data_IF_484892554084
#
_entry.id   IF_484892554084
#
_cell.length_a   1.000
_cell.length_b   1.000
_cell.length_c   1.000
_cell.angle_alpha   90.00
_cell.angle_beta   90.00
_cell.angle_gamma   90.00
#
_symmetry.space_group_name_H-M   'P 1'
#
loop_
_entity.id
_entity.type
_entity.pdbx_description
1 polymer ?
#
# COMPACT_ATOMS: atom_id res chain seq x y z
N UNK A 1 15.20 8.31 77.42
CA UNK A 1 13.78 8.47 76.31
C UNK A 1 13.15 7.20 76.26
N UNK A 2 12.08 7.56 77.20
CA UNK A 2 11.03 6.58 77.53
C UNK A 2 10.73 5.35 76.01
N UNK A 3 10.78 4.15 76.44
CA UNK A 3 10.53 3.09 75.57
C UNK A 3 9.64 3.09 74.54
N UNK A 4 8.69 3.92 75.00
CA UNK A 4 7.17 4.29 74.26
C UNK A 4 7.22 5.37 73.15
N UNK A 5 8.23 6.31 73.35
CA UNK A 5 8.74 6.99 72.46
C UNK A 5 9.34 6.50 71.22
N UNK A 6 10.43 5.53 71.80
CA UNK A 6 11.38 4.93 70.70
C UNK A 6 10.33 3.96 69.88
N UNK A 7 9.15 2.96 70.54
CA UNK A 7 8.83 2.47 69.15
C UNK A 7 7.52 3.07 68.59
N UNK A 8 7.43 4.70 69.05
CA UNK A 8 6.74 5.38 67.97
C UNK A 8 7.45 5.55 67.00
N UNK A 9 8.27 6.04 67.20
CA UNK A 9 9.68 6.45 66.23
C UNK A 9 9.64 5.17 65.40
N UNK A 10 10.55 4.09 66.00
CA UNK A 10 9.96 2.95 64.67
C UNK A 10 9.13 2.51 64.04
N UNK A 11 7.79 2.59 64.11
CA UNK A 11 6.83 2.95 63.76
C UNK A 11 6.45 3.41 62.78
N UNK A 12 6.89 4.90 63.21
CA UNK A 12 6.69 5.86 62.04
C UNK A 12 7.83 5.39 61.07
N UNK A 13 8.80 5.17 61.61
CA UNK A 13 10.08 4.85 60.25
C UNK A 13 9.94 3.92 59.63
N UNK A 14 8.76 2.59 60.26
CA UNK A 14 8.82 1.33 59.38
C UNK A 14 7.69 1.72 58.16
N UNK A 15 6.69 3.16 58.75
CA UNK A 15 6.03 3.40 57.68
C UNK A 15 5.99 4.23 56.52
N UNK A 16 7.38 4.97 56.66
CA UNK A 16 8.18 5.93 55.44
C UNK A 16 9.07 5.04 54.42
N UNK A 17 9.41 3.65 55.26
CA UNK A 17 10.19 2.60 54.39
C UNK A 17 9.45 1.92 53.01
N UNK A 18 8.32 1.79 53.33
CA UNK A 18 7.18 0.91 52.13
C UNK A 18 6.40 1.67 51.39
N UNK A 19 6.97 2.44 51.00
CA UNK A 19 6.45 3.87 49.76
C UNK A 19 7.33 3.70 48.97
N UNK A 20 8.86 3.18 48.77
CA UNK A 20 8.98 3.53 47.23
C UNK A 20 8.52 2.31 46.27
N UNK A 21 7.33 2.52 45.85
CA UNK A 21 6.97 2.04 44.46
C UNK A 21 7.63 2.54 43.62
N UNK A 22 8.87 2.15 42.89
CA UNK A 22 8.96 2.43 42.04
C UNK A 22 7.93 2.37 40.48
N UNK A 23 7.77 3.15 40.03
CA UNK A 23 7.12 3.13 38.97
C UNK A 23 7.64 2.61 37.40
N UNK A 24 8.41 1.17 37.12
CA UNK A 24 8.82 1.21 35.99
C UNK A 24 8.20 1.14 34.95
N UNK A 25 8.93 2.25 33.80
CA UNK A 25 7.92 2.44 32.81
C UNK A 25 8.61 0.86 31.82
N UNK A 26 7.71 0.12 32.48
CA UNK A 26 7.89 -0.97 31.36
C UNK A 26 7.17 -1.30 30.34
N UNK A 27 7.55 -0.68 29.07
CA UNK A 27 7.22 -1.07 27.87
C UNK A 27 6.79 -2.66 27.73
N UNK A 28 5.95 -3.35 27.99
CA UNK A 28 5.41 -4.91 27.48
C UNK A 28 5.47 -4.59 26.52
N UNK A 29 6.85 -5.07 25.63
CA UNK A 29 6.30 -5.46 24.31
C UNK A 29 6.23 -6.75 23.96
N UNK A 30 4.80 -6.59 24.15
CA UNK A 30 4.35 -8.22 23.32
C UNK A 30 5.18 -7.97 22.09
N UNK A 31 6.44 -8.42 21.79
CA UNK A 31 6.01 -9.14 20.51
C UNK A 31 5.64 -9.81 19.91
N UNK A 32 4.79 -8.60 18.99
CA UNK A 32 3.45 -9.62 18.29
C UNK A 32 3.85 -10.73 18.00
N UNK A 33 3.34 -12.16 18.31
CA UNK A 33 3.47 -13.09 17.54
C UNK A 33 3.57 -12.70 15.82
N UNK A 34 4.66 -12.41 15.17
CA UNK A 34 5.18 -11.41 13.63
C UNK A 34 3.53 -11.79 13.35
N UNK A 35 2.85 -10.73 13.32
CA UNK A 35 1.31 -10.32 12.19
C UNK A 35 1.93 -11.13 11.11
N UNK A 36 1.96 -12.28 10.62
CA UNK A 36 1.94 -12.74 9.40
C UNK A 36 1.16 -11.45 8.16
N UNK A 37 0.68 -10.50 8.98
CA UNK A 37 0.87 -8.86 7.89
C UNK A 37 1.93 -9.05 7.72
N UNK A 38 2.60 -9.14 6.41
CA UNK A 38 3.84 -8.74 6.27
C UNK A 38 3.51 -6.91 5.79
N UNK A 39 4.35 -6.18 4.98
CA UNK A 39 4.14 -4.88 4.84
C UNK A 39 3.32 -5.05 3.39
N UNK A 40 2.35 -4.04 3.69
CA UNK A 40 1.33 -4.01 2.55
C UNK A 40 2.23 -3.66 1.15
N UNK A 41 1.46 -4.05 0.13
CA UNK A 41 2.00 -4.18 -1.24
C UNK A 41 1.35 -2.75 -1.89
N UNK A 42 1.75 -1.92 -2.73
CA UNK A 42 0.97 -0.67 -2.98
C UNK A 42 1.72 -0.69 -4.47
N UNK A 43 1.19 -0.37 -5.36
CA UNK A 43 1.03 -0.06 -7.10
C UNK A 43 0.65 1.82 -7.06
N UNK A 44 1.37 2.59 -7.44
CA UNK A 44 1.15 3.47 -7.60
C UNK A 44 0.96 3.53 -9.01
N UNK A 45 -0.26 3.74 -9.97
CA UNK A 45 -0.28 4.33 -11.41
C UNK A 45 -0.45 5.29 -11.83
N UNK A 46 0.48 5.64 -12.54
CA UNK A 46 0.67 7.09 -13.32
C UNK A 46 0.16 6.98 -14.48
N UNK A 47 -1.14 7.93 -14.63
CA UNK A 47 -1.71 8.20 -15.93
C UNK A 47 -0.29 9.43 -16.33
N UNK A 48 0.42 8.89 -17.18
CA UNK A 48 1.27 9.22 -18.37
C UNK A 48 0.94 9.73 -19.60
N UNK A 49 -0.13 10.02 -20.24
CA UNK A 49 -1.16 10.90 -21.26
C UNK A 49 -0.78 11.81 -21.68
N UNK A 50 -1.27 12.17 -22.80
CA UNK A 50 -1.11 13.60 -23.22
C UNK A 50 -1.25 14.73 -22.55
N UNK A 51 -1.76 14.69 -21.55
CA UNK A 51 -2.22 15.58 -20.32
C UNK A 51 -1.11 16.01 -19.30
N UNK A 52 -0.12 14.56 -19.33
CA UNK A 52 0.35 15.48 -18.83
C UNK A 52 1.85 16.20 -19.15
N UNK A 53 1.36 17.09 -19.69
CA UNK A 53 2.40 18.58 -20.39
C UNK A 53 2.31 19.09 -18.89
N UNK A 54 1.25 19.78 -18.69
CA UNK A 54 0.95 20.60 -17.90
C UNK A 54 1.61 20.53 -16.25
N UNK A 55 0.89 19.64 -15.81
CA UNK A 55 1.47 19.21 -14.20
C UNK A 55 2.74 18.69 -14.10
N UNK A 56 3.59 18.38 -15.09
CA UNK A 56 4.37 17.40 -15.78
C UNK A 56 5.76 17.74 -14.60
N UNK A 57 5.78 18.98 -14.18
CA UNK A 57 6.95 19.47 -13.33
C UNK A 57 6.68 19.48 -11.81
N UNK A 58 5.57 19.73 -11.50
CA UNK A 58 5.39 19.47 -9.87
C UNK A 58 4.98 18.09 -9.74
N UNK A 59 4.16 17.67 -10.37
CA UNK A 59 4.40 16.28 -9.76
C UNK A 59 5.44 15.40 -10.00
N UNK A 60 5.96 14.90 -10.99
CA UNK A 60 6.89 14.82 -10.81
C UNK A 60 8.13 15.06 -9.63
N UNK A 61 7.93 16.28 -9.02
CA UNK A 61 8.95 16.58 -8.18
C UNK A 61 8.37 16.15 -6.57
N UNK A 62 6.75 16.54 -6.81
CA UNK A 62 5.84 15.36 -5.81
C UNK A 62 6.09 14.06 -5.11
N UNK A 63 6.10 13.50 -6.66
CA UNK A 63 6.49 11.78 -6.52
C UNK A 63 7.92 11.61 -6.08
N UNK A 64 9.14 12.81 -6.25
CA UNK A 64 10.15 12.35 -6.42
C UNK A 64 10.05 12.56 -4.52
N UNK A 65 9.83 13.52 -3.80
CA UNK A 65 9.43 14.20 -2.52
C UNK A 65 8.89 12.83 -1.99
N UNK A 66 8.32 12.42 -2.61
CA UNK A 66 6.80 10.88 -1.79
C UNK A 66 8.30 9.95 -1.85
N UNK A 67 8.74 9.48 -2.27
CA UNK A 67 9.88 8.02 -2.95
C UNK A 67 10.92 8.48 -1.51
N UNK A 68 11.12 9.52 -1.77
CA UNK A 68 12.22 10.21 -0.64
C UNK A 68 12.21 9.87 0.80
N UNK A 69 10.32 10.00 0.58
CA UNK A 69 10.13 10.48 2.14
C UNK A 69 10.09 8.69 3.28
N UNK A 70 9.65 7.68 1.57
CA UNK A 70 8.95 6.63 1.90
C UNK A 70 10.86 5.29 2.79
N UNK A 71 11.58 5.96 2.62
CA UNK A 71 12.70 5.65 3.13
C UNK A 71 12.88 5.17 4.68
N UNK A 72 12.97 3.81 4.96
CA UNK A 72 12.89 3.17 6.27
C UNK A 72 11.42 2.62 6.54
N UNK A 73 10.34 3.26 5.78
CA UNK A 73 9.25 2.62 6.02
C UNK A 73 8.68 1.44 5.69
N UNK A 74 7.78 0.91 6.31
CA UNK A 74 7.71 -0.62 6.55
C UNK A 74 6.26 -0.98 5.21
N UNK A 75 6.46 -0.46 3.66
CA UNK A 75 5.44 -0.70 3.13
C UNK A 75 6.71 -1.15 1.96
N UNK A 76 5.69 -2.13 1.13
CA UNK A 76 6.53 -2.11 -0.49
C UNK A 76 5.67 -1.82 -1.72
N UNK A 77 6.91 -0.19 -2.39
CA UNK A 77 5.62 0.52 -3.46
C UNK A 77 6.34 -0.04 -4.70
N UNK A 78 5.47 0.36 -5.49
CA UNK A 78 6.10 0.33 -7.11
C UNK A 78 5.42 1.21 -7.66
N UNK A 79 5.46 1.47 -9.12
CA UNK A 79 5.21 2.03 -10.41
C UNK A 79 4.52 1.64 -11.57
N UNK A 80 3.88 1.84 -12.00
CA UNK A 80 2.71 1.34 -12.99
C UNK A 80 2.71 2.78 -14.06
N UNK A 81 2.78 2.39 -15.53
CA UNK A 81 3.04 3.82 -16.38
C UNK A 81 1.92 2.95 -17.54
N UNK A 82 0.96 4.04 -18.52
CA UNK A 82 0.70 3.23 -19.35
C UNK A 82 1.56 3.04 -20.17
N UNK A 83 1.54 2.22 -21.34
CA UNK A 83 2.49 1.69 -22.69
C UNK A 83 2.96 2.85 -23.74
N UNK A 84 3.95 3.17 -23.72
CA UNK A 84 4.75 3.64 -24.60
C UNK A 84 4.69 3.32 -25.85
N UNK A 85 5.32 4.09 -26.98
CA UNK A 85 5.50 3.24 -28.57
C UNK A 85 6.45 3.84 -28.98
N UNK A 86 7.31 3.42 -29.85
CA UNK A 86 8.51 3.53 -29.95
C UNK A 86 9.42 2.06 -30.41
N UNK A 87 11.09 2.49 -30.69
CA UNK A 87 11.51 1.18 -31.17
C UNK A 87 11.73 0.34 -30.36
N UNK A 88 11.99 -0.88 -30.45
CA UNK A 88 11.69 -1.59 -29.11
C UNK A 88 11.06 -1.84 -28.23
N UNK A 89 9.44 -1.35 -28.00
CA UNK A 89 8.48 -1.48 -27.49
C UNK A 89 7.46 -2.25 -28.39
N UNK A 90 6.83 -3.48 -27.87
CA UNK A 90 5.64 -4.03 -28.11
C UNK A 90 4.55 -3.44 -28.69
N UNK A 91 3.91 -3.66 -29.86
CA UNK A 91 2.70 -2.49 -30.18
C UNK A 91 1.12 -2.72 -29.34
N UNK A 92 1.26 -3.34 -28.18
CA UNK A 92 0.09 -3.90 -27.51
C UNK A 92 0.07 -2.49 -26.60
N UNK A 93 -1.05 -2.39 -26.18
CA UNK A 93 -1.72 -1.12 -25.32
C UNK A 93 -1.91 -1.93 -23.94
N UNK A 94 -1.57 -1.12 -22.80
CA UNK A 94 -2.12 -1.33 -21.60
C UNK A 94 -1.59 -1.18 -20.57
N UNK A 95 -0.99 -1.12 -19.52
CA UNK A 95 -0.07 -1.20 -18.46
C UNK A 95 1.62 -1.45 -18.79
N UNK A 96 2.26 -1.29 -18.14
CA UNK A 96 4.02 -1.43 -17.81
C UNK A 96 4.48 -0.99 -16.38
N UNK A 97 5.09 -2.12 -15.74
CA UNK A 97 5.71 -2.05 -14.72
C UNK A 97 6.79 -1.39 -14.84
N UNK A 98 7.28 -0.03 -14.66
CA UNK A 98 8.53 1.07 -14.60
C UNK A 98 9.16 0.63 -13.44
N UNK A 99 8.84 0.28 -12.50
CA UNK A 99 9.67 0.00 -10.96
C UNK A 99 8.81 -1.55 -10.09
N UNK A 100 9.19 -2.46 -9.87
CA UNK A 100 8.11 -3.11 -9.40
C UNK A 100 7.94 -2.88 -7.88
N UNK A 101 7.20 -3.62 -7.27
CA UNK A 101 7.00 -3.47 -6.09
C UNK A 101 7.99 -3.88 -4.87
N UNK A 102 8.46 -3.12 -4.60
CA UNK A 102 10.04 -3.79 -3.50
C UNK A 102 9.64 -2.87 -2.30
N UNK A 103 10.48 -3.44 -1.07
CA UNK A 103 10.20 -2.83 0.06
C UNK A 103 11.12 -1.14 0.31
N UNK A 104 10.47 -0.45 0.58
CA UNK A 104 10.83 0.63 1.34
C UNK A 104 11.91 1.05 2.21
N UNK A 105 11.56 -0.25 2.80
CA UNK A 105 12.91 -0.23 3.76
C UNK A 105 14.05 -0.93 3.85
N UNK A 106 14.50 -1.10 2.49
CA UNK A 106 15.54 -1.94 2.36
C UNK A 106 16.19 -0.66 1.37
N UNK A 107 17.41 -0.55 1.90
CA UNK A 107 18.57 0.15 0.87
C UNK A 107 18.80 -0.43 -0.61
N UNK A 108 19.46 0.67 -1.44
CA UNK A 108 18.76 1.92 -1.90
C UNK A 108 17.61 1.97 -2.38
N UNK A 109 16.47 0.89 -2.04
CA UNK A 109 15.47 1.36 -3.00
C UNK A 109 14.51 2.25 -3.27
N UNK A 110 14.42 2.91 -2.21
CA UNK A 110 13.43 4.38 -2.22
C UNK A 110 14.74 5.31 -3.15
N UNK A 111 15.84 5.28 -2.70
CA UNK A 111 16.47 6.72 -3.31
C UNK A 111 16.27 6.10 -4.69
N UNK A 112 16.41 5.09 -5.33
CA UNK A 112 16.69 4.43 -6.95
C UNK A 112 15.24 5.24 -7.50
N UNK A 113 14.39 4.25 -6.51
CA UNK A 113 12.78 5.46 -7.13
C UNK A 113 12.75 6.55 -7.65
N UNK A 114 13.21 7.42 -6.52
CA UNK A 114 13.10 8.75 -6.51
C UNK A 114 14.10 9.68 -7.74
N UNK A 115 15.00 8.90 -8.11
CA UNK A 115 16.23 9.22 -8.47
C UNK A 115 15.69 9.26 -9.87
N UNK A 116 14.93 7.86 -10.07
CA UNK A 116 14.34 7.25 -11.80
C UNK A 116 13.03 8.37 -12.02
N UNK A 117 12.45 8.97 -10.79
CA UNK A 117 11.21 9.51 -11.38
C UNK A 117 12.30 11.16 -11.76
N UNK A 118 12.95 11.28 -10.93
CA UNK A 118 14.03 12.81 -11.01
C UNK A 118 13.77 13.15 -12.34
N UNK A 119 14.32 11.59 -13.59
CA UNK A 119 14.86 11.80 -14.58
C UNK A 119 13.76 11.79 -15.64
N UNK A 120 12.75 11.46 -15.06
CA UNK A 120 11.40 11.06 -15.72
C UNK A 120 11.45 12.64 -17.14
N UNK A 121 11.00 12.42 -18.10
CA UNK A 121 11.08 13.24 -19.22
C UNK A 121 9.57 13.57 -19.89
N UNK A 122 8.77 14.36 -19.74
CA UNK A 122 7.53 15.07 -20.26
C UNK A 122 7.35 13.99 -21.51
N UNK A 123 8.46 14.33 -22.71
CA UNK A 123 7.71 13.40 -24.04
C UNK A 123 8.53 12.03 -23.89
N UNK A 124 9.55 11.47 -23.49
CA UNK A 124 10.06 10.60 -24.04
C UNK A 124 9.12 9.30 -22.92
N UNK A 125 8.82 9.71 -21.89
CA UNK A 125 8.16 8.62 -20.87
C UNK A 125 6.41 8.70 -21.17
N UNK A 126 5.86 9.18 -22.19
CA UNK A 126 4.86 9.99 -22.51
C UNK A 126 4.02 8.77 -23.03
N UNK A 127 2.58 8.33 -22.99
CA UNK A 127 2.35 7.36 -23.71
C UNK A 127 1.25 7.66 -24.87
N UNK A 128 1.31 6.66 -25.77
CA UNK A 128 0.49 6.99 -26.92
C UNK A 128 -0.95 7.30 -27.27
N UNK A 129 -1.84 6.73 -26.10
CA UNK A 129 -3.46 6.94 -25.43
C UNK A 129 -3.57 6.96 -24.18
N UNK A 130 -4.94 7.08 -23.99
CA UNK A 130 -5.33 6.69 -22.92
C UNK A 130 -5.83 4.88 -22.73
N UNK A 131 -6.21 4.52 -21.76
CA UNK A 131 -6.14 2.89 -22.10
C UNK A 131 -5.96 2.96 -20.38
N UNK A 132 -6.88 3.41 -19.11
CA UNK A 132 -7.31 3.18 -18.01
C UNK A 132 -7.65 1.62 -17.71
N UNK A 133 -8.88 1.24 -18.58
CA UNK A 133 -9.14 0.05 -18.25
C UNK A 133 -8.45 -1.50 -18.56
N UNK A 134 -7.71 -1.39 -19.68
CA UNK A 134 -5.89 -1.68 -19.89
C UNK A 134 -5.05 -1.90 -18.81
N UNK A 135 -4.49 -0.45 -18.34
CA UNK A 135 -3.79 -0.23 -17.12
C UNK A 135 -4.10 -1.28 -15.93
N UNK A 136 -5.82 -0.65 -15.56
CA UNK A 136 -6.12 -1.94 -14.20
C UNK A 136 -5.79 -3.03 -14.64
N UNK A 137 -6.41 -3.69 -15.89
CA UNK A 137 -5.88 -4.96 -16.42
C UNK A 137 -4.78 -5.94 -15.96
N UNK A 138 -4.17 -5.00 -16.68
CA UNK A 138 -2.56 -5.05 -15.86
C UNK A 138 -2.17 -4.95 -14.91
N UNK A 139 -2.37 -4.09 -13.90
CA UNK A 139 -1.93 -4.28 -12.07
C UNK A 139 -2.77 -5.63 -11.71
N UNK A 140 -3.90 -5.85 -12.18
CA UNK A 140 -4.65 -7.47 -11.74
C UNK A 140 -3.61 -8.21 -11.58
N UNK A 141 -2.94 -8.12 -13.62
CA UNK A 141 -1.81 -9.54 -14.04
C UNK A 141 -0.59 -9.27 -12.87
N UNK A 142 -0.32 -8.23 -12.74
CA UNK A 142 1.07 -8.46 -12.42
C UNK A 142 0.76 -8.90 -10.57
N UNK A 143 -0.28 -8.15 -9.84
CA UNK A 143 -0.54 -8.68 -8.30
C UNK A 143 -1.21 -10.80 -8.36
N UNK A 144 -1.60 -10.75 -9.27
CA UNK A 144 -1.87 -12.40 -9.54
C UNK A 144 -0.31 -13.19 -10.22
N UNK A 145 0.19 -12.47 -11.03
CA UNK A 145 1.60 -12.91 -11.87
C UNK A 145 1.44 -14.56 -11.53
N UNK A 146 3.03 -15.11 -10.47
CA UNK A 146 2.70 -16.54 -10.35
C UNK A 146 2.45 -16.94 -8.88
N UNK A 147 1.26 -16.18 -7.89
CA UNK A 147 1.14 -16.28 -6.94
C UNK A 147 -0.09 -17.26 -7.09
N UNK A 148 -0.79 -17.02 -7.74
CA UNK A 148 -2.03 -18.17 -7.70
C UNK A 148 -2.21 -19.08 -8.87
N UNK A 149 -2.20 -19.87 -8.81
CA UNK A 149 -2.98 -21.06 -10.43
C UNK A 149 -4.66 -20.57 -10.80
N UNK A 150 -4.90 -20.59 -11.78
CA UNK A 150 -4.13 -20.52 -12.94
C UNK A 150 -3.05 -19.15 -13.05
N UNK A 151 -2.09 -19.21 -13.20
CA UNK A 151 -1.21 -18.07 -13.85
C UNK A 151 -1.75 -17.49 -14.98
N UNK A 152 -1.43 -15.97 -14.80
CA UNK A 152 -1.67 -14.96 -15.72
C UNK A 152 -1.26 -14.14 -16.09
N UNK A 153 -1.09 -14.57 -17.95
CA UNK A 153 0.76 -13.82 -18.31
C UNK A 153 -0.07 -12.41 -18.43
N UNK A 154 1.17 -11.15 -18.67
CA UNK A 154 1.24 -10.27 -18.73
C UNK A 154 0.19 -9.92 -20.06
N UNK A 155 -0.43 -8.54 -20.17
CA UNK A 155 -1.12 -8.36 -21.22
C UNK A 155 -0.31 -7.41 -22.46
N UNK A 156 0.18 -6.52 -21.60
CA UNK A 156 1.28 -5.68 -22.79
C UNK A 156 2.52 -5.38 -22.00
N UNK A 157 2.91 -5.43 -20.32
CA UNK A 157 3.29 -4.88 -19.76
C UNK A 157 5.01 -5.41 -20.06
N UNK A 158 4.92 -6.86 -20.98
CA UNK A 158 6.45 -7.69 -21.46
C UNK A 158 6.32 -6.43 -22.66
N UNK A 159 8.06 -6.99 -23.44
CA UNK A 159 8.07 -6.86 -24.22
C UNK A 159 8.27 -5.10 -24.61
N UNK A 160 8.42 -3.89 -23.30
CA UNK A 160 8.62 -2.96 -23.41
C UNK A 160 10.45 -2.31 -22.76
N UNK A 161 10.10 -1.78 -23.41
CA UNK A 161 12.23 -0.78 -23.32
C UNK A 161 12.29 -0.43 -21.53
N UNK A 162 11.40 -0.15 -21.30
CA UNK A 162 10.68 0.51 -19.97
C UNK A 162 10.20 0.06 -18.79
N UNK A 163 10.19 -1.63 -19.24
CA UNK A 163 9.38 -2.08 -18.18
C UNK A 163 10.80 -2.60 -17.33
N UNK A 164 10.21 -3.14 -15.76
CA UNK A 164 11.23 -3.35 -14.38
C UNK A 164 11.67 -5.08 -15.37
N UNK A 165 12.53 -5.84 -15.63
CA UNK A 165 12.76 -6.97 -15.71
C UNK A 165 14.52 -6.94 -15.27
N UNK A 166 14.79 -8.10 -14.96
CA UNK A 166 15.83 -8.94 -14.28
C UNK A 166 17.04 -9.21 -15.67
N UNK A 167 18.60 -8.79 -15.09
CA UNK A 167 19.69 -9.04 -15.93
C UNK A 167 20.32 -9.10 -17.02
N UNK A 168 21.42 -9.28 -17.23
CA UNK A 168 22.36 -8.86 -18.17
C UNK A 168 22.44 -7.67 -18.87
N UNK A 169 22.15 -6.32 -18.32
CA UNK A 169 22.35 -5.05 -18.48
C UNK A 169 23.51 -5.01 -19.80
N UNK A 170 23.48 -4.88 -21.06
CA UNK A 170 24.86 -4.72 -21.75
C UNK A 170 23.79 -2.94 -21.69
N UNK A 171 25.34 -2.46 -21.98
CA UNK A 171 24.70 -0.64 -22.70
C UNK A 171 24.50 -0.08 -23.77
N UNK A 172 23.77 -1.47 -24.61
CA UNK A 172 23.28 -1.35 -25.61
C UNK A 172 21.93 -1.63 -25.94
N UNK A 173 21.15 -2.30 -24.61
CA UNK A 173 19.90 -2.81 -24.34
C UNK A 173 19.08 -1.73 -24.32
N UNK A 174 19.51 -0.53 -23.97
CA UNK A 174 18.33 0.42 -23.53
C UNK A 174 19.51 1.93 -23.55
N UNK A 175 19.49 3.24 -24.15
CA UNK A 175 19.95 4.27 -24.38
C UNK A 175 18.71 5.41 -23.25
N UNK A 176 18.52 4.69 -22.46
CA UNK A 176 17.69 5.88 -21.03
C UNK A 176 18.87 6.40 -20.29
N UNK A 177 17.84 7.05 -19.29
CA UNK A 177 18.95 7.31 -18.45
C UNK A 177 19.23 6.96 -17.13
N UNK A 178 20.52 6.99 -16.78
CA UNK A 178 21.07 6.03 -15.76
C UNK A 178 20.20 5.68 -14.36
N UNK A 179 19.22 6.32 -13.63
CA UNK A 179 18.64 6.25 -12.90
C UNK A 179 17.43 4.53 -12.92
N UNK A 180 16.70 4.78 -14.60
CA UNK A 180 16.06 3.39 -14.83
C UNK A 180 16.77 2.30 -14.66
N UNK A 181 17.99 2.05 -15.07
CA UNK A 181 18.82 1.19 -14.90
C UNK A 181 19.56 0.43 -13.85
N UNK A 182 19.35 1.79 -12.95
CA UNK A 182 20.24 1.34 -11.85
C UNK A 182 18.45 0.81 -10.95
N UNK A 183 17.25 0.92 -11.09
CA UNK A 183 16.45 0.46 -10.38
C UNK A 183 16.12 -1.05 -10.98
N UNK A 184 16.52 -1.71 -12.29
CA UNK A 184 16.31 -3.01 -12.77
C UNK A 184 17.68 -3.42 -12.42
N UNK A 185 18.65 -2.96 -12.04
CA UNK A 185 19.94 -3.97 -10.98
C UNK A 185 19.11 -4.21 -9.93
N UNK A 186 18.58 -3.91 -9.01
CA UNK A 186 17.45 -4.18 -8.08
C UNK A 186 17.31 -5.97 -8.00
N UNK A 187 17.32 -6.46 -7.26
CA UNK A 187 16.49 -7.64 -6.82
C UNK A 187 15.24 -7.80 -7.03
N UNK A 188 14.30 -9.07 -7.17
CA UNK A 188 12.99 -9.10 -7.41
C UNK A 188 12.32 -8.43 -8.32
N UNK A 189 12.54 -8.13 -9.54
CA UNK A 189 11.85 -7.60 -10.70
C UNK A 189 10.59 -7.99 -10.51
N UNK A 190 9.74 -7.45 -11.78
CA UNK A 190 8.69 -7.38 -12.11
C UNK A 190 8.53 -8.95 -13.10
N UNK A 191 9.59 -8.67 -13.95
CA UNK A 191 9.84 -9.67 -15.19
C UNK A 191 11.01 -10.53 -14.99
N UNK A 192 11.09 -11.86 -15.18
CA UNK A 192 12.77 -12.21 -15.33
C UNK A 192 13.67 -12.00 -16.47
N UNK A 193 12.86 -11.27 -17.49
CA UNK A 193 13.58 -11.15 -19.07
C UNK A 193 12.49 -10.38 -19.46
N UNK A 194 13.02 -9.61 -20.65
CA UNK A 194 12.35 -8.13 -21.18
C UNK A 194 10.84 -9.19 -22.03
N UNK A 195 11.12 -10.14 -22.26
CA UNK A 195 9.97 -11.13 -22.84
C UNK A 195 9.59 -12.37 -21.99
N UNK A 196 9.49 -12.04 -20.38
CA UNK A 196 8.93 -13.21 -19.71
C UNK A 196 7.80 -12.99 -19.85
N UNK A 197 6.98 -14.38 -20.08
CA UNK A 197 5.15 -14.13 -20.19
C UNK A 197 4.80 -14.69 -18.88
N UNK A 198 4.88 -14.12 -17.51
CA UNK A 198 4.31 -14.34 -16.44
C UNK A 198 5.44 -13.24 -14.78
N UNK A 199 4.34 -12.71 -14.58
CA UNK A 199 4.87 -11.54 -13.77
C UNK A 199 5.40 -12.03 -12.17
N UNK A 200 6.74 -11.78 -11.73
CA UNK A 200 6.62 -12.01 -10.41
C UNK A 200 6.05 -11.07 -9.75
N UNK A 201 4.87 -11.89 -9.25
CA UNK A 201 3.87 -11.15 -7.83
C UNK A 201 4.36 -11.02 -7.02
N UNK A 202 3.97 -9.71 -6.53
CA UNK A 202 4.85 -9.40 -5.24
C UNK A 202 3.93 -9.61 -3.80
N UNK A 203 2.87 -10.34 -4.28
CA UNK A 203 1.85 -10.72 -3.42
C UNK A 203 2.42 -12.54 -2.62
N UNK A 204 2.84 -12.11 -1.33
CA UNK A 204 3.41 -13.42 -0.89
C UNK A 204 1.75 -14.17 -0.39
N UNK A 205 1.76 -15.59 -1.08
CA UNK A 205 0.67 -16.55 -0.56
C UNK A 205 0.26 -16.83 0.91
N UNK A 206 1.94 -16.35 1.59
CA UNK A 206 1.96 -17.12 2.93
C UNK A 206 1.65 -15.99 3.83
N UNK A 207 1.60 -14.50 3.56
CA UNK A 207 1.60 -13.21 4.11
C UNK A 207 0.05 -12.59 3.99
N UNK A 208 -0.32 -12.39 5.36
CA UNK A 208 -1.83 -11.77 5.79
C UNK A 208 -1.65 -10.00 4.87
N UNK A 209 -0.46 -9.41 3.96
CA UNK A 209 -0.15 -8.19 3.84
C UNK A 209 -1.20 -7.91 2.88
N UNK A 210 -1.75 -6.68 2.95
CA UNK A 210 -2.77 -6.17 2.10
C UNK A 210 -2.40 -5.34 0.58
N UNK A 211 -3.11 -5.50 -0.32
CA UNK A 211 -3.16 -4.82 -1.39
C UNK A 211 -3.54 -3.78 -1.99
N UNK A 212 -3.47 -2.42 -2.33
CA UNK A 212 -3.57 -1.56 -2.97
C UNK A 212 -2.91 -0.24 -4.04
N UNK A 213 -3.72 -0.49 -4.69
CA UNK A 213 -3.74 0.72 -6.08
C UNK A 213 -3.80 1.98 -5.79
N UNK A 214 -2.89 2.98 -6.32
CA UNK A 214 -3.01 4.98 -6.04
C UNK A 214 -3.17 4.84 -7.05
N UNK A 215 -4.34 4.92 -8.04
CA UNK A 215 -4.21 5.59 -8.97
C UNK A 215 -4.26 7.48 -8.91
N UNK A 216 -2.80 7.88 -10.24
CA UNK A 216 -3.14 8.97 -9.94
C UNK A 216 -3.27 9.66 -11.88
N UNK A 217 -4.48 10.62 -11.96
CA UNK A 217 -5.00 10.81 -13.01
C UNK A 217 -3.86 12.60 -13.56
N UNK A 218 -3.99 12.45 -14.79
CA UNK A 218 -3.42 13.52 -14.64
C UNK A 218 -4.23 14.67 -15.88
N UNK A 219 -5.83 14.30 -15.98
CA UNK A 219 -7.28 14.33 -16.67
C UNK A 219 -7.54 13.43 -17.30
N UNK A 220 -9.08 13.75 -18.05
CA UNK A 220 -9.81 12.40 -18.94
C UNK A 220 -8.65 12.04 -19.52
N UNK A 221 -9.04 10.71 -19.52
CA UNK A 221 -8.23 9.55 -20.37
C UNK A 221 -8.67 9.34 -21.26
N UNK A 222 -8.14 9.80 -22.23
CA UNK A 222 -9.30 9.48 -23.82
C UNK A 222 -8.91 7.70 -24.30
N UNK A 223 -9.64 6.82 -23.74
CA UNK A 223 -9.36 5.57 -23.90
C UNK A 223 -10.25 5.18 -25.48
N UNK A 224 -9.62 4.74 -26.40
CA UNK A 224 -10.19 4.38 -27.85
C UNK A 224 -11.22 2.74 -27.47
N UNK A 225 -12.32 3.57 -28.12
CA UNK A 225 -13.59 2.04 -27.82
C UNK A 225 -12.47 0.61 -28.52
N UNK A 226 -11.39 0.52 -28.99
CA UNK A 226 -11.09 -0.90 -29.25
C UNK A 226 -10.36 -1.34 -27.88
N UNK A 227 -9.22 -0.36 -27.33
CA UNK A 227 -8.62 -0.77 -25.91
C UNK A 227 -10.06 -1.05 -24.61
N UNK A 228 -11.13 -0.47 -24.21
CA UNK A 228 -12.15 -0.57 -23.74
C UNK A 228 -13.04 -2.01 -24.21
N UNK A 229 -13.07 -2.18 -25.46
CA UNK A 229 -13.83 -3.89 -25.42
C UNK A 229 -12.50 -4.45 -25.25
N UNK A 230 -11.04 -4.84 -25.81
CA UNK A 230 -9.95 -5.43 -24.40
C UNK A 230 -10.28 -5.46 -23.33
N UNK A 231 -10.14 -4.24 -22.65
CA UNK A 231 -10.40 -4.50 -21.00
C UNK A 231 -11.72 -5.20 -20.57
N UNK A 232 -12.99 -5.18 -21.07
CA UNK A 232 -14.05 -6.01 -20.98
C UNK A 232 -13.56 -7.76 -21.06
N UNK A 233 -12.64 -7.68 -22.58
CA UNK A 233 -12.50 -8.77 -22.57
C UNK A 233 -11.59 -9.50 -22.13
N UNK A 234 -11.14 -9.29 -21.43
CA UNK A 234 -9.79 -9.78 -19.97
C UNK A 234 -10.31 -9.75 -18.85
N UNK A 235 -11.38 -8.88 -18.32
CA UNK A 235 -11.85 -8.78 -17.32
C UNK A 235 -13.08 -9.80 -17.47
N UNK A 236 -13.85 -10.48 -18.75
CA UNK A 236 -14.53 -11.81 -18.73
C UNK A 236 -13.86 -12.72 -18.41
N UNK A 237 -12.33 -12.79 -19.19
CA UNK A 237 -11.45 -14.60 -19.14
C UNK A 237 -11.62 -14.62 -17.86
N UNK A 238 -11.28 -13.33 -16.75
CA UNK A 238 -10.89 -13.41 -15.20
C UNK A 238 -12.32 -13.95 -14.66
N UNK A 239 -13.24 -13.99 -15.25
CA UNK A 239 -14.58 -14.29 -14.66
C UNK A 239 -15.36 -13.35 -13.74
N UNK A 240 -14.61 -11.94 -14.27
CA UNK A 240 -15.33 -10.80 -13.21
C UNK A 240 -17.10 -10.32 -14.16
N UNK A 241 -17.33 -9.40 -13.25
CA UNK A 241 -18.53 -8.63 -13.49
C UNK A 241 -18.39 -7.55 -14.66
N UNK A 242 -19.16 -7.29 -15.69
CA UNK A 242 -18.50 -6.43 -17.09
C UNK A 242 -20.20 -5.89 -16.82
N UNK A 243 -21.22 -5.64 -16.29
CA UNK A 243 -21.95 -5.14 -15.65
C UNK A 243 -21.90 -3.67 -15.59
N UNK A 244 -21.80 -2.57 -16.16
CA UNK A 244 -21.81 -1.23 -16.47
C UNK A 244 -22.25 -0.77 -15.17
N UNK A 245 -21.35 0.05 -14.01
CA UNK A 245 -21.25 1.00 -13.04
C UNK A 245 -21.94 1.97 -13.44
N UNK A 246 -23.04 2.71 -13.09
CA UNK A 246 -23.84 4.15 -12.86
C UNK A 246 -23.05 4.83 -12.24
N UNK A 247 -22.47 5.98 -13.29
CA UNK A 247 -22.07 7.20 -12.61
C UNK A 247 -22.84 8.63 -13.29
N UNK A 248 -22.60 9.47 -11.98
CA UNK A 248 -22.84 10.68 -12.88
C UNK A 248 -22.02 11.70 -12.14
N UNK A 249 -21.73 12.95 -13.59
CA UNK A 249 -22.37 12.60 -15.10
C UNK A 249 -21.96 11.18 -15.36
N UNK A 250 -22.37 11.00 -16.65
CA UNK A 250 -21.99 9.51 -17.44
C UNK A 250 -21.02 9.63 -18.46
N UNK A 251 -20.41 10.91 -18.27
CA UNK A 251 -20.05 11.04 -19.58
C UNK A 251 -18.53 9.69 -19.97
N UNK A 252 -17.97 9.08 -18.77
CA UNK A 252 -16.85 8.42 -18.66
C UNK A 252 -17.42 6.96 -18.17
N UNK A 253 -18.77 6.68 -18.67
CA UNK A 253 -19.24 5.33 -17.81
C UNK A 253 -18.98 4.03 -18.52
N UNK A 254 -18.55 4.15 -19.69
CA UNK A 254 -18.52 3.21 -20.81
C UNK A 254 -17.23 2.74 -20.81
N UNK A 255 -15.98 3.53 -19.41
CA UNK A 255 -14.25 2.91 -19.08
C UNK A 255 -14.67 2.18 -18.44
N UNK A 256 -14.18 0.94 -18.48
CA UNK A 256 -14.13 -0.04 -17.63
C UNK A 256 -13.45 -0.14 -16.73
N UNK A 257 -12.90 0.66 -15.68
CA UNK A 257 -11.66 0.79 -15.18
C UNK A 257 -12.32 0.59 -13.30
N UNK A 258 -13.69 0.93 -13.06
CA UNK A 258 -14.75 0.71 -12.10
C UNK A 258 -15.20 -0.43 -12.23
N UNK A 259 -15.27 -0.86 -13.03
CA UNK A 259 -15.55 -2.70 -13.12
C UNK A 259 -14.11 -3.76 -12.79
N UNK A 260 -13.48 -3.23 -13.25
CA UNK A 260 -12.28 -4.05 -12.53
C UNK A 260 -12.07 -3.51 -10.94
N UNK A 261 -11.83 -2.21 -10.99
CA UNK A 261 -11.57 -1.91 -9.11
C UNK A 261 -12.19 -2.60 -8.55
N UNK A 262 -13.84 -2.94 -8.71
CA UNK A 262 -14.75 -3.68 -8.18
C UNK A 262 -14.45 -5.42 -8.20
N UNK A 263 -14.02 -5.51 -9.54
CA UNK A 263 -13.09 -7.14 -9.67
C UNK A 263 -12.62 -7.68 -8.52
N UNK A 264 -11.25 -6.38 -8.56
CA UNK A 264 -9.81 -7.01 -7.90
C UNK A 264 -10.19 -6.80 -6.66
N UNK A 265 -11.23 -5.99 -5.77
CA UNK A 265 -11.62 -5.99 -4.63
C UNK A 265 -12.39 -7.19 -4.26
N UNK A 266 -12.55 -7.65 -5.03
CA UNK A 266 -13.85 -8.80 -4.58
C UNK A 266 -12.96 -10.45 -4.98
N UNK A 267 -11.83 -10.22 -5.71
CA UNK A 267 -10.92 -11.44 -5.75
C UNK A 267 -9.89 -11.59 -4.41
N UNK A 268 -9.55 -12.56 -4.39
CA UNK A 268 -8.80 -13.05 -3.39
C UNK A 268 -7.55 -12.13 -3.07
N UNK A 269 -7.24 -11.51 -4.39
CA UNK A 269 -6.16 -10.28 -3.87
C UNK A 269 -6.50 -9.41 -2.77
N UNK A 270 -8.06 -8.93 -2.63
CA UNK A 270 -8.39 -7.84 -1.86
C UNK A 270 -8.17 -6.75 -1.99
N UNK A 271 -7.69 -6.05 -3.44
CA UNK A 271 -7.29 -4.82 -3.79
C UNK A 271 -7.98 -3.85 -3.60
N UNK A 272 -7.73 -2.65 -2.60
CA UNK A 272 -8.59 -1.71 -2.81
C UNK A 272 -7.73 -0.08 -3.62
N UNK A 273 -8.66 0.73 -4.05
CA UNK A 273 -7.89 1.50 -4.82
C UNK A 273 -8.32 2.99 -4.74
N UNK A 274 -7.17 3.63 -4.53
CA UNK A 274 -7.34 5.03 -4.42
C UNK A 274 -7.34 5.86 -5.07
N UNK A 275 -8.15 7.04 -5.87
CA UNK A 275 -7.57 7.41 -7.15
C UNK A 275 -7.59 8.97 -6.48
N UNK A 276 -7.07 9.86 -7.31
CA UNK A 276 -6.17 11.18 -7.16
C UNK A 276 -6.22 11.82 -8.73
N UNK A 277 -7.64 12.73 -8.19
CA UNK A 277 -7.66 13.85 -9.69
C UNK A 277 -7.19 15.07 -9.77
N UNK A 278 -6.02 14.93 -10.79
CA UNK A 278 -4.85 16.21 -10.64
C UNK A 278 -5.41 17.10 -11.41
N UNK A 279 -6.26 18.24 -10.84
CA UNK A 279 -6.01 19.78 -11.91
C UNK A 279 -7.47 19.39 -12.66
N UNK A 280 -8.65 18.84 -12.07
CA UNK A 280 -9.40 18.31 -12.75
C UNK A 280 -10.61 19.40 -13.64
N UNK A 281 -10.68 19.10 -14.69
CA UNK A 281 -11.39 20.10 -15.15
C UNK A 281 -12.62 19.86 -15.49
N UNK A 282 -13.39 21.24 -15.20
CA UNK A 282 -15.35 20.93 -15.18
C UNK A 282 -15.96 21.01 -16.15
N UNK A 283 -15.18 21.11 -17.32
CA UNK A 283 -16.14 20.85 -18.84
C UNK A 283 -16.07 20.07 -19.62
N UNK A 284 -16.76 19.47 -20.72
CA UNK A 284 -16.33 18.90 -21.59
C UNK A 284 -16.16 17.07 -20.81
N UNK A 285 -15.61 16.22 -21.04
CA UNK A 285 -15.31 14.91 -20.85
C UNK A 285 -14.66 14.74 -18.89
N UNK A 286 -13.95 16.08 -18.09
CA UNK A 286 -13.63 15.98 -17.08
C UNK A 286 -14.88 15.56 -15.75
N UNK A 287 -15.96 16.11 -16.24
CA UNK A 287 -17.25 15.67 -14.85
C UNK A 287 -17.40 14.26 -15.08
N UNK A 288 -17.34 14.15 -16.39
CA UNK A 288 -17.80 12.40 -16.18
C UNK A 288 -16.59 11.19 -15.78
N UNK A 289 -15.44 12.16 -16.33
CA UNK A 289 -13.71 11.15 -15.48
C UNK A 289 -13.67 11.41 -14.16
N UNK A 290 -13.85 13.08 -13.53
CA UNK A 290 -14.16 12.60 -11.80
C UNK A 290 -14.71 12.03 -11.15
N UNK A 291 -16.14 11.44 -11.46
CA UNK A 291 -17.07 10.42 -11.10
C UNK A 291 -16.79 8.78 -11.72
N UNK A 292 -16.02 8.83 -12.69
CA UNK A 292 -15.82 7.63 -12.79
C UNK A 292 -14.64 7.21 -11.75
N UNK A 293 -13.54 8.06 -11.52
CA UNK A 293 -12.47 7.78 -10.26
C UNK A 293 -12.95 7.67 -9.24
N UNK A 294 -13.53 8.73 -8.64
CA UNK A 294 -14.48 8.19 -7.72
C UNK A 294 -15.38 6.92 -7.47
N UNK A 295 -16.19 6.35 -8.98
CA UNK A 295 -16.80 5.13 -8.62
C UNK A 295 -15.59 3.99 -8.38
N UNK A 296 -14.39 4.23 -9.15
CA UNK A 296 -13.37 3.60 -8.80
C UNK A 296 -13.01 2.90 -7.53
N UNK A 297 -12.64 4.07 -6.69
CA UNK A 297 -12.27 4.40 -5.50
C UNK A 297 -13.85 3.31 -4.61
N UNK A 298 -14.93 4.04 -4.67
CA UNK A 298 -16.37 3.67 -3.62
C UNK A 298 -16.42 2.10 -3.93
N UNK A 299 -15.74 0.95 -5.41
CA UNK A 299 -16.49 -0.26 -5.75
C UNK A 299 -15.45 -0.67 -5.02
N UNK A 300 -13.94 -0.18 -4.64
CA UNK A 300 -13.18 -1.01 -4.20
C UNK A 300 -12.79 -0.69 -2.41
N UNK A 301 -13.56 -0.02 -1.78
CA UNK A 301 -13.53 0.81 -0.94
C UNK A 301 -12.27 1.72 -0.29
N UNK A 302 -11.55 1.95 -1.52
CA UNK A 302 -11.06 3.28 -1.34
C UNK A 302 -11.39 4.69 -0.86
N UNK A 303 -10.36 5.76 -0.71
CA UNK A 303 -10.96 7.28 -1.23
C UNK A 303 -10.58 7.85 -2.43
N UNK A 304 -11.41 8.76 -2.82
CA UNK A 304 -11.19 9.60 -4.34
C UNK A 304 -10.87 10.66 -3.41
N UNK A 305 -9.45 11.10 -4.25
CA UNK A 305 -9.06 12.99 -3.83
C UNK A 305 -9.11 13.35 -4.80
N UNK A 306 -9.07 15.08 -5.19
CA UNK A 306 -8.58 15.75 -5.84
C UNK A 306 -7.18 16.35 -5.55
N UNK A 307 -6.38 16.85 -6.07
CA UNK A 307 -5.29 17.82 -5.76
C UNK A 307 -5.53 18.82 -6.97
N UNK A 308 -4.19 19.25 -6.49
CA UNK A 308 -3.59 20.22 -7.43
C UNK A 308 -2.17 20.34 -7.31
N UNK A 309 -1.64 21.32 -8.38
CA UNK A 309 -0.37 20.62 -8.64
C UNK A 309 0.98 20.86 -7.21
N UNK A 310 0.35 21.22 -6.47
CA UNK A 310 0.90 21.87 -5.41
C UNK A 310 0.77 21.25 -3.76
N UNK A 311 -0.08 20.30 -4.02
CA UNK A 311 -0.48 19.14 -3.05
C UNK A 311 -0.63 17.74 -2.99
N UNK A 312 -0.43 17.47 -4.47
CA UNK A 312 -0.10 15.86 -4.83
C UNK A 312 0.88 15.29 -3.83
N UNK A 313 2.11 15.34 -3.13
CA UNK A 313 3.15 15.17 -2.24
C UNK A 313 2.37 14.88 -1.19
N UNK A 314 1.27 15.51 -0.49
CA UNK A 314 1.20 15.98 0.44
C UNK A 314 -0.22 14.82 0.78
N UNK A 315 -1.17 14.59 -0.59
CA UNK A 315 -2.47 13.54 -0.47
C UNK A 315 -1.49 12.24 -0.51
N UNK A 316 -0.74 11.96 -1.57
CA UNK A 316 -0.09 10.49 -1.48
C UNK A 316 0.48 10.43 -0.14
N UNK A 317 1.14 10.79 0.21
CA UNK A 317 1.94 10.31 1.99
C UNK A 317 0.45 10.43 2.68
N UNK A 318 -0.74 11.40 2.86
CA UNK A 318 -1.89 10.99 3.49
C UNK A 318 -2.00 9.46 3.11
N UNK A 319 -2.60 9.47 2.00
CA UNK A 319 -3.15 7.41 1.67
C UNK A 319 -1.90 6.76 1.80
N UNK A 320 -0.80 6.53 1.97
CA UNK A 320 0.25 6.28 2.72
C UNK A 320 0.13 5.96 4.10
N UNK A 321 -0.11 6.81 4.78
CA UNK A 321 -0.26 7.04 5.94
C UNK A 321 -1.48 6.32 6.71
N UNK A 322 -2.50 6.68 6.05
CA UNK A 322 -4.09 5.58 6.21
C UNK A 322 -3.74 4.03 5.47
N UNK A 323 -2.70 3.23 4.93
CA UNK A 323 -2.46 2.57 4.37
C UNK A 323 -1.36 1.61 5.56
N UNK A 324 -0.66 2.55 5.94
CA UNK A 324 0.11 1.98 7.44
C UNK A 324 -0.62 2.15 8.84
N UNK A 325 -1.87 2.89 9.13
CA UNK A 325 -2.42 2.64 10.17
C UNK A 325 -3.51 2.00 9.98
N UNK A 326 -4.27 1.07 9.18
CA UNK A 326 -4.85 -0.07 8.98
C UNK A 326 -4.24 -1.43 9.12
N UNK A 327 -2.77 -1.46 9.06
CA UNK A 327 -2.11 -2.86 9.92
C UNK A 327 -1.27 -2.04 11.32
N UNK A 328 -2.15 -1.32 11.98
CA UNK A 328 -1.44 -0.95 13.27
C UNK A 328 -2.74 -1.32 14.48
N UNK A 329 -2.47 -2.19 15.54
CA UNK A 329 -3.00 -2.37 16.41
C UNK A 329 -2.62 -1.67 18.00
N UNK A 330 -3.62 -1.17 18.36
CA UNK A 330 -2.99 -0.62 19.65
C UNK A 330 -3.99 -1.35 20.76
N UNK A 331 -2.50 -1.85 22.26
CA UNK A 331 -2.58 -2.51 23.19
C UNK A 331 -2.49 -1.69 24.23
N UNK A 332 -3.20 -1.28 25.35
CA UNK A 332 -3.72 -0.49 26.47
C UNK A 332 -2.74 -1.46 27.67
N UNK A 333 -2.27 -1.71 28.07
CA UNK A 333 -2.10 -2.39 29.83
C UNK A 333 -2.78 -1.67 30.53
N UNK A 334 -3.42 -2.68 31.47
CA UNK A 334 -4.01 -1.96 32.77
C UNK A 334 -3.50 -2.95 33.77
N UNK A 335 -2.88 -2.32 34.34
CA UNK A 335 -2.41 -3.54 35.75
C UNK A 335 -3.85 -2.70 36.83
N UNK A 336 -4.15 -4.05 37.86
CA UNK A 336 -5.35 -3.25 39.06
C UNK A 336 -4.24 -2.15 40.02
N UNK A 337 -4.63 -0.96 40.03
CA UNK A 337 -4.07 0.21 40.76
C UNK A 337 -4.95 -0.34 42.23
N UNK A 338 -4.38 -1.44 43.12
CA UNK A 338 -5.13 -1.47 44.45
C UNK A 338 -4.02 -2.62 44.96
N UNK A 339 -3.37 -2.37 46.06
CA UNK A 339 -2.51 -3.31 46.59
C UNK A 339 -3.37 -4.72 47.67
N UNK A 340 -4.78 -4.00 47.90
CA UNK A 340 -5.93 -5.35 48.31
C UNK A 340 -6.29 -6.34 47.10
N UNK A 341 -6.58 -5.45 45.61
CA UNK A 341 -6.49 -6.58 44.86
C UNK A 341 -5.64 -7.40 44.03
N UNK A 342 -4.25 -7.64 44.60
CA UNK A 342 -3.44 -8.49 44.17
C UNK A 342 -3.35 -9.84 44.51
N UNK A 343 -3.96 -9.78 45.67
CA UNK A 343 -4.41 -11.12 46.30
C UNK A 343 -5.99 -12.70 45.42
N UNK A 344 -5.95 -11.61 45.07
CA UNK A 344 -7.35 -12.48 44.23
C UNK A 344 -7.11 -12.50 42.42
N UNK A 345 -6.19 -11.66 42.17
CA UNK A 345 -5.64 -11.98 40.80
C UNK A 345 -4.43 -12.29 40.51
N UNK A 346 -4.17 -13.49 41.06
CA UNK A 346 -2.86 -14.37 40.91
C UNK A 346 -3.09 -14.88 39.52
N UNK A 347 -1.72 -14.04 38.89
CA UNK A 347 -1.24 -14.17 37.73
C UNK A 347 -1.84 -14.21 36.17
N UNK A 348 -3.09 -13.17 36.63
CA UNK A 348 -3.78 -12.95 35.47
C UNK A 348 -3.21 -11.16 34.63
N UNK A 349 -2.92 -11.15 33.49
CA UNK A 349 -2.81 -10.12 32.93
C UNK A 349 -3.77 -9.79 31.90
N UNK A 350 -4.35 -8.55 32.15
CA UNK A 350 -5.35 -8.45 31.25
C UNK A 350 -5.12 -7.47 30.42
N UNK A 351 -5.19 -7.68 28.98
CA UNK A 351 -4.95 -6.78 27.82
C UNK A 351 -6.07 -6.40 26.59
N UNK A 352 -6.34 -4.83 26.43
CA UNK A 352 -7.12 -4.22 25.32
C UNK A 352 -6.84 -4.51 24.62
N UNK A 353 -7.38 -4.90 23.25
CA UNK A 353 -6.72 -4.85 21.63
C UNK A 353 -8.01 -3.95 21.56
N UNK A 354 -7.41 -2.59 21.22
CA UNK A 354 -8.43 -1.70 20.16
C UNK A 354 -7.69 -1.80 18.57
N UNK A 355 -8.79 -1.69 17.43
CA UNK A 355 -8.48 -1.41 16.22
C UNK A 355 -9.06 0.16 16.18
N UNK A 356 -8.25 0.85 15.70
CA UNK A 356 -8.62 2.20 14.75
C UNK A 356 -10.38 1.71 13.78
N UNK A 357 -11.42 2.26 13.96
CA UNK A 357 -12.74 1.97 12.92
C UNK A 357 -12.02 2.42 11.79
N UNK A 358 -12.61 1.41 10.38
CA UNK A 358 -12.07 1.59 9.15
C UNK A 358 -13.23 2.54 8.84
N UNK A 359 -13.99 3.57 8.97
CA UNK A 359 -14.77 4.54 9.16
C UNK A 359 -14.63 6.33 9.81
N UNK A 360 -12.67 5.87 10.04
CA UNK A 360 -12.41 6.70 11.30
C UNK A 360 -13.87 7.47 12.28
N UNK A 361 -14.28 6.77 13.02
CA UNK A 361 -15.25 6.67 13.76
C UNK A 361 -14.84 6.95 15.29
N UNK A 362 -15.32 7.64 16.24
CA UNK A 362 -14.94 8.08 17.53
C UNK A 362 -14.71 6.94 18.25
N UNK A 363 -15.30 6.27 18.15
CA UNK A 363 -15.62 4.57 18.76
C UNK A 363 -14.80 3.35 18.10
N UNK A 364 -13.61 3.12 18.47
CA UNK A 364 -12.86 2.16 18.27
C UNK A 364 -13.26 0.67 18.95
N UNK A 365 -13.72 -0.39 18.27
CA UNK A 365 -14.42 -1.56 18.47
C UNK A 365 -12.86 -2.09 19.10
N UNK A 366 -13.13 -3.20 19.97
CA UNK A 366 -12.15 -3.55 21.06
C UNK A 366 -12.14 -4.69 21.76
N UNK A 367 -11.40 -5.74 22.13
CA UNK A 367 -11.49 -6.76 22.75
C UNK A 367 -10.85 -6.78 23.71
N UNK A 368 -11.26 -7.33 24.95
CA UNK A 368 -10.00 -7.65 26.45
C UNK A 368 -9.90 -9.15 26.29
N UNK A 369 -8.33 -9.54 26.51
CA UNK A 369 -8.15 -10.95 26.39
C UNK A 369 -7.36 -10.53 27.48
N UNK A 370 -7.72 -12.10 28.51
CA UNK A 370 -6.59 -12.42 29.59
C UNK A 370 -5.67 -13.49 29.35
N UNK A 371 -4.40 -12.62 29.48
CA UNK A 371 -3.41 -14.26 29.67
C UNK A 371 -2.23 -14.28 30.94
N UNK A 372 -2.00 -14.96 31.33
CA UNK A 372 -1.11 -15.52 32.51
C UNK A 372 0.56 -15.02 32.08
N UNK A 373 1.48 -15.39 33.14
CA UNK A 373 2.60 -15.57 33.29
C UNK A 373 3.12 -17.01 33.30
N UNK A 374 3.96 -17.72 32.03
CA UNK A 374 3.96 -18.82 31.97
C UNK A 374 5.78 -19.39 31.47
N UNK A 375 6.08 -20.51 32.05
CA UNK A 375 7.34 -20.86 31.18
C UNK A 375 7.39 -21.73 30.03
N UNK A 376 8.08 -21.31 29.07
CA UNK A 376 8.08 -22.10 27.67
C UNK A 376 9.26 -22.74 27.68
N UNK A 377 9.70 -23.92 27.90
CA UNK A 377 11.13 -23.61 28.27
C UNK A 377 11.37 -23.17 29.85
N UNK A 378 12.66 -22.55 29.15
CA UNK A 378 13.41 -22.18 30.52
C UNK A 378 13.31 -20.24 30.80
N UNK A 379 12.54 -19.74 29.77
CA UNK A 379 11.93 -18.34 29.55
C UNK A 379 10.62 -18.12 30.21
N UNK A 380 10.02 -17.16 31.14
CA UNK A 380 9.09 -16.47 31.51
C UNK A 380 8.22 -15.81 30.04
N UNK A 381 7.85 -16.61 29.80
CA UNK A 381 6.28 -16.02 28.50
C UNK A 381 5.11 -15.25 28.87
N UNK A 382 4.59 -14.20 28.50
CA UNK A 382 3.21 -14.43 28.37
C UNK A 382 2.38 -15.43 27.86
N UNK A 383 1.35 -16.12 27.94
CA UNK A 383 1.06 -17.19 27.57
C UNK A 383 -0.85 -17.16 28.01
N UNK A 384 -1.79 -17.53 26.68
CA UNK A 384 -3.21 -17.46 26.92
C UNK A 384 -3.49 -18.03 27.82
N UNK A 385 -4.38 -17.31 28.97
CA UNK A 385 -5.17 -17.87 29.82
C UNK A 385 -6.09 -19.11 29.79
N UNK A 386 -6.38 -19.72 28.14
CA UNK A 386 -7.54 -20.98 27.58
C UNK A 386 -6.11 -22.04 27.65
N UNK A 387 -5.03 -21.80 27.17
CA UNK A 387 -3.90 -22.62 26.98
C UNK A 387 -3.48 -23.06 28.35
N UNK A 388 -3.69 -24.70 28.36
CA UNK A 388 -3.19 -25.47 29.60
C UNK A 388 -2.20 -25.95 29.30
#
# INVERSE_FOLDING_TARGET
MNILNLKRILAAAALTLAAQANAEDIDLFLGMPPSIAGAPNVLIILDNTGNWTAPFTEERGALEEVFTGLRGEKINVGLMMFTETGDGDSNVDGGYIRAAIRPMDVDPNAERYAAMIAEFHVRDDKSNSGKAGLAMAEAYHYYKGASTAPLTPPWAGNNKNKTDWGTSFTANDYNGPNASTAVWALADNALDSKSATIYNSPVDPTSCAKNYIIYISNGAVQDSNSDNRQAETLLTLQRGDTAQISISPSGSADVVADEWARFMKQSVLDITTYTIDIDPVTTGQGPGWSALLKSMADESGGSNFVAGSTNLGNIVTEIINEILAVNSVFASVALPAASNAQSTFLNRVYIGQFRPDENVKPRWPGNLKQYKLGLSGTEVKVLDAADT
#
